data_IF_833371674614
#
_entry.id   IF_833371674614
#
_cell.length_a   1.000
_cell.length_b   1.000
_cell.length_c   1.000
_cell.angle_alpha   90.00
_cell.angle_beta   90.00
_cell.angle_gamma   90.00
#
_symmetry.space_group_name_H-M   'P 1'
#
loop_
_entity.id
_entity.type
_entity.pdbx_description
1 polymer ?
#
# COMPACT_ATOMS: atom_id res chain seq x y z
N UNK A 1 -4.18 7.01 3.76
CA UNK A 1 -3.43 6.18 3.97
C UNK A 1 -4.11 5.17 5.26
N UNK A 2 -4.14 3.76 4.54
CA UNK A 2 -4.68 2.51 5.36
C UNK A 2 -3.44 1.38 5.71
N UNK A 3 -4.01 1.13 6.70
CA UNK A 3 -3.09 0.35 7.77
C UNK A 3 -3.69 -1.05 7.01
N UNK A 4 -2.96 -2.19 6.02
CA UNK A 4 -3.24 -3.04 5.44
C UNK A 4 -2.61 -4.22 6.48
N UNK A 5 -2.66 -5.75 5.43
CA UNK A 5 -2.04 -6.71 6.44
C UNK A 5 -2.30 -7.39 7.85
N UNK A 6 -1.47 -8.35 8.15
CA UNK A 6 -1.62 -8.69 9.80
C UNK A 6 -1.91 -7.14 10.66
N UNK A 7 -1.28 -6.25 10.64
CA UNK A 7 -0.92 -5.12 11.19
C UNK A 7 -2.27 -4.30 11.34
N UNK A 8 -2.85 -4.56 10.41
CA UNK A 8 -4.43 -3.84 9.71
C UNK A 8 -5.34 -4.97 10.24
N UNK A 9 -5.03 -6.09 10.03
CA UNK A 9 -6.29 -6.87 10.20
C UNK A 9 -6.34 -7.39 12.13
N UNK A 10 -4.98 -7.06 12.71
CA UNK A 10 -5.12 -7.67 14.25
C UNK A 10 -4.65 -9.24 14.29
N UNK A 11 -3.90 -9.29 12.93
CA UNK A 11 -3.70 -10.56 13.66
C UNK A 11 -2.01 -10.77 13.70
N UNK A 12 -1.63 -9.81 14.08
CA UNK A 12 0.30 -9.13 13.78
C UNK A 12 0.87 -10.32 15.16
N UNK A 13 2.32 -11.49 14.53
CA UNK A 13 2.76 -11.72 15.40
C UNK A 13 4.04 -11.06 15.82
N UNK A 14 4.52 -11.18 17.01
CA UNK A 14 5.35 -10.90 17.55
C UNK A 14 6.77 -10.73 17.14
N UNK A 15 7.20 -9.87 17.07
CA UNK A 15 8.70 -9.68 15.91
C UNK A 15 8.94 -10.40 14.70
N UNK A 16 7.77 -10.75 14.47
CA UNK A 16 8.41 -11.37 12.57
C UNK A 16 7.06 -10.49 11.93
N UNK A 17 6.31 -9.23 11.88
CA UNK A 17 5.25 -9.01 11.29
C UNK A 17 5.03 -7.81 10.31
N UNK A 18 5.31 -7.49 9.29
CA UNK A 18 5.44 -5.94 8.58
C UNK A 18 4.46 -5.30 8.96
N UNK A 19 4.49 -4.10 8.44
CA UNK A 19 3.27 -2.89 8.02
C UNK A 19 3.18 -2.91 6.85
N UNK A 20 2.07 -3.04 6.71
CA UNK A 20 1.68 -2.65 5.51
C UNK A 20 0.89 -1.26 5.38
N UNK A 21 1.48 -0.45 4.44
CA UNK A 21 1.08 0.37 3.88
C UNK A 21 0.29 1.02 2.81
N UNK A 22 -1.01 0.69 2.70
CA UNK A 22 -1.47 1.55 1.66
C UNK A 22 -1.91 2.90 1.32
N UNK A 23 -1.57 3.44 0.16
CA UNK A 23 -1.45 4.65 0.32
C UNK A 23 -2.30 4.99 -1.35
N UNK A 24 -3.35 5.69 -0.92
CA UNK A 24 -4.57 6.15 -1.95
C UNK A 24 -4.37 7.38 -2.24
N UNK A 25 -3.95 7.25 -3.55
CA UNK A 25 -3.48 8.89 -4.38
C UNK A 25 -4.57 9.65 -5.41
N UNK A 26 -4.58 10.50 -5.35
CA UNK A 26 -5.47 11.07 -5.74
C UNK A 26 -5.49 11.45 -7.54
N UNK A 27 -4.09 11.03 -7.78
CA UNK A 27 -3.78 11.55 -9.30
C UNK A 27 -4.03 10.03 -9.91
N UNK A 28 -4.11 8.59 -9.18
CA UNK A 28 -4.54 7.29 -9.88
C UNK A 28 -5.89 7.16 -9.64
N UNK A 29 -6.58 7.14 -11.10
CA UNK A 29 -7.86 7.59 -11.42
C UNK A 29 -8.61 6.54 -11.80
N UNK A 30 -8.17 5.35 -12.16
CA UNK A 30 -8.66 3.98 -12.48
C UNK A 30 -7.41 3.03 -11.92
N UNK A 31 -8.12 1.71 -12.24
CA UNK A 31 -6.87 0.61 -12.27
C UNK A 31 -6.09 0.71 -13.27
N UNK A 32 -6.21 1.23 -14.34
CA UNK A 32 -5.13 1.01 -15.06
C UNK A 32 -4.20 1.82 -15.35
N UNK A 33 -4.07 3.68 -14.19
CA UNK A 33 -3.45 4.35 -14.25
C UNK A 33 -2.41 3.62 -12.78
N UNK A 34 -3.42 2.81 -11.92
CA UNK A 34 -2.49 2.40 -10.93
C UNK A 34 -1.56 1.22 -11.75
N UNK A 35 -1.78 0.52 -12.58
CA UNK A 35 -0.96 -0.42 -12.59
C UNK A 35 -0.27 0.72 -14.11
N UNK A 36 -0.14 1.44 -14.77
CA UNK A 36 1.02 2.21 -15.49
C UNK A 36 2.02 3.34 -14.45
N UNK A 37 0.87 3.61 -13.98
CA UNK A 37 1.97 4.64 -12.72
C UNK A 37 2.17 4.90 -11.43
N UNK A 38 2.04 3.65 -10.85
CA UNK A 38 2.22 3.03 -9.82
C UNK A 38 4.19 2.96 -9.58
N UNK A 39 5.24 2.91 -10.15
CA UNK A 39 6.04 2.89 -10.32
C UNK A 39 6.74 4.40 -10.32
N UNK A 40 5.87 5.37 -10.76
CA UNK A 40 6.53 6.44 -10.59
C UNK A 40 6.18 7.27 -9.31
N UNK A 41 5.04 6.82 -8.73
CA UNK A 41 4.98 7.40 -7.55
C UNK A 41 5.48 6.57 -6.31
N UNK A 42 5.88 5.61 -6.66
CA UNK A 42 6.85 4.59 -5.81
C UNK A 42 8.37 5.44 -5.60
N UNK A 43 8.91 5.75 -6.87
CA UNK A 43 10.24 6.19 -7.19
C UNK A 43 10.17 7.50 -6.23
N UNK A 44 9.04 8.89 -6.48
CA UNK A 44 8.77 9.56 -5.52
C UNK A 44 8.72 9.63 -4.39
N UNK A 45 7.93 8.52 -3.44
CA UNK A 45 8.06 7.93 -2.03
C UNK A 45 9.55 7.94 -1.84
N UNK A 46 10.19 7.24 -2.66
CA UNK A 46 11.93 6.84 -2.20
C UNK A 46 12.52 8.31 -2.14
N UNK A 47 12.77 8.69 -2.92
CA UNK A 47 13.41 9.88 -2.95
C UNK A 47 12.98 10.73 -1.70
N UNK A 48 11.32 10.85 -1.00
CA UNK A 48 11.28 11.70 -0.19
C UNK A 48 12.13 10.87 1.11
N UNK A 49 11.73 9.87 0.93
CA UNK A 49 12.33 9.18 1.97
C UNK A 49 13.64 9.20 2.41
N UNK A 50 14.60 8.81 1.64
CA UNK A 50 15.81 9.67 1.20
C UNK A 50 16.39 11.20 1.77
N UNK A 51 15.05 11.62 1.12
CA UNK A 51 16.02 13.59 1.41
C UNK A 51 15.22 14.02 2.93
N UNK A 52 14.55 12.96 3.33
CA UNK A 52 13.78 12.86 4.89
C UNK A 52 15.02 13.29 5.51
N UNK A 53 15.23 14.54 6.91
CA UNK A 53 15.98 15.00 7.82
C UNK A 53 15.68 13.88 8.72
N UNK A 54 16.53 13.07 8.55
CA UNK A 54 17.24 11.72 9.98
C UNK A 54 17.00 12.30 11.32
N UNK A 55 17.73 13.17 11.74
CA UNK A 55 18.27 14.03 12.46
C UNK A 55 17.07 14.58 13.25
N UNK A 56 15.78 15.04 12.77
CA UNK A 56 14.52 15.78 13.22
C UNK A 56 13.50 14.65 13.62
N UNK A 57 13.21 14.08 13.14
CA UNK A 57 12.43 12.80 13.83
C UNK A 57 13.61 11.50 14.70
N UNK A 58 14.60 11.50 14.14
CA UNK A 58 15.31 10.38 15.04
C UNK A 58 15.09 8.60 14.73
N UNK A 59 14.66 8.91 13.58
CA UNK A 59 14.34 7.65 12.81
C UNK A 59 15.69 7.64 11.58
N UNK A 60 16.12 6.02 10.91
CA UNK A 60 16.69 5.59 10.17
C UNK A 60 15.94 4.82 8.88
N UNK A 61 16.03 5.11 8.29
CA UNK A 61 15.16 4.23 6.88
C UNK A 61 16.69 3.54 6.18
N UNK A 62 16.64 2.62 5.83
CA UNK A 62 17.37 1.60 5.12
C UNK A 62 16.15 1.07 3.90
N UNK A 63 16.14 1.78 3.32
CA UNK A 63 15.28 1.62 1.89
C UNK A 63 15.96 -0.09 0.84
N UNK A 64 14.93 -0.88 1.23
CA UNK A 64 15.02 -1.96 0.01
C UNK A 64 14.87 -1.69 -1.33
N UNK A 65 16.38 -1.63 -2.48
CA UNK A 65 15.65 -1.25 -3.71
C UNK A 65 15.41 -2.11 -4.80
N UNK A 66 14.26 -1.86 -5.75
CA UNK A 66 13.68 -2.95 -6.58
C UNK A 66 14.65 -2.42 -7.50
N UNK A 67 14.56 -4.22 -8.24
CA UNK A 67 15.41 -4.62 -9.54
C UNK A 67 14.02 -4.10 -10.79
N UNK A 68 12.90 -3.92 -10.66
CA UNK A 68 12.03 -3.81 -11.43
C UNK A 68 11.74 -2.52 -11.76
N UNK A 69 11.27 -2.41 -13.02
CA UNK A 69 10.90 -0.81 -14.21
C UNK A 69 9.94 -0.47 -13.07
N UNK A 70 8.65 -1.12 -12.60
CA UNK A 70 7.19 -1.00 -12.06
C UNK A 70 6.53 -1.76 -10.99
N UNK A 71 7.37 -1.35 -9.51
CA UNK A 71 7.16 -2.66 -8.33
C UNK A 71 6.12 -2.34 -8.38
N UNK A 72 5.40 -3.13 -7.31
CA UNK A 72 3.85 -3.19 -6.63
C UNK A 72 4.22 -2.61 -5.48
N UNK A 73 5.00 -2.27 -4.56
CA UNK A 73 5.59 -2.30 -3.26
C UNK A 73 6.90 -1.51 -3.45
N UNK A 74 7.03 -0.59 -1.98
CA UNK A 74 8.26 0.16 -1.78
C UNK A 74 8.80 -0.81 -0.32
N UNK A 75 9.26 -1.36 -0.23
CA UNK A 75 9.74 -2.22 1.02
C UNK A 75 10.80 -1.26 1.55
N UNK A 76 10.90 -0.72 2.73
CA UNK A 76 12.22 -0.26 3.51
C UNK A 76 11.92 -0.28 5.83
N UNK A 77 13.05 -0.71 5.70
CA UNK A 77 13.28 -1.07 6.97
C UNK A 77 13.13 0.64 8.12
N UNK A 78 12.41 0.82 9.39
CA UNK A 78 12.57 1.99 10.17
C UNK A 78 13.02 1.28 11.62
N UNK A 79 14.32 2.24 12.02
CA UNK A 79 14.19 2.36 12.76
C UNK A 79 14.56 3.29 13.87
N UNK A 80 14.61 3.42 15.16
CA UNK A 80 15.01 4.23 16.16
C UNK A 80 15.54 4.20 17.18
N UNK A 81 15.83 5.40 17.68
CA UNK A 81 16.30 5.02 19.25
C UNK A 81 15.18 4.58 20.64
N UNK A 82 14.08 5.54 20.02
CA UNK A 82 12.55 4.88 20.85
C UNK A 82 12.20 3.67 20.60
N UNK A 83 12.64 2.82 19.54
CA UNK A 83 12.36 1.65 19.16
C UNK A 83 13.49 0.37 19.84
N UNK A 84 12.37 -0.43 20.95
CA UNK A 84 13.36 -1.79 20.88
C UNK A 84 13.69 -2.61 19.64
N UNK A 85 13.09 -2.39 18.70
CA UNK A 85 12.98 -3.35 17.23
C UNK A 85 13.45 -2.62 15.90
N UNK A 86 13.39 -2.88 14.99
CA UNK A 86 13.51 -2.75 13.60
C UNK A 86 12.17 -2.86 13.37
N UNK A 87 11.62 -2.00 12.38
CA UNK A 87 10.01 -2.16 11.52
C UNK A 87 10.32 -2.36 9.92
N UNK A 88 9.66 -3.88 9.63
CA UNK A 88 9.56 -3.66 8.29
C UNK A 88 8.56 -2.86 7.51
N UNK A 89 8.54 -2.12 6.81
CA UNK A 89 7.41 -1.31 6.58
C UNK A 89 7.21 -1.27 4.50
N UNK A 90 6.02 -2.14 4.11
CA UNK A 90 5.78 -2.48 2.54
C UNK A 90 4.45 -1.07 2.62
N UNK A 91 4.99 -0.21 1.56
CA UNK A 91 3.98 0.94 0.80
C UNK A 91 3.82 0.49 -0.77
N UNK A 92 2.31 0.55 -0.83
CA UNK A 92 1.89 0.21 -2.36
C UNK A 92 0.79 1.61 -2.56
N UNK A 93 1.39 2.09 -3.39
CA UNK A 93 0.15 3.16 -4.14
C UNK A 93 -0.63 2.43 -4.49
N UNK A 94 -1.94 2.92 -4.28
CA UNK A 94 -3.46 1.72 -4.64
C UNK A 94 -4.04 3.86 -5.06
N UNK A 95 -5.28 3.13 -6.25
CA UNK A 95 -6.17 3.75 -7.11
C UNK A 95 -7.50 3.60 -5.78
N UNK A 96 -8.11 5.23 -4.95
CA UNK A 96 -8.70 4.38 -3.99
C UNK A 96 -10.56 4.02 -5.17
N UNK A 97 -10.59 2.71 -5.20
CA UNK A 97 -11.52 2.40 -6.07
C UNK A 97 -12.62 2.12 -5.21
N UNK A 98 -12.97 2.56 -3.65
CA UNK A 98 -13.91 2.92 -2.86
C UNK A 98 -14.49 3.69 -2.60
N UNK A 99 -13.63 5.06 -2.83
CA UNK A 99 -13.45 6.77 -2.01
C UNK A 99 -13.89 6.26 -0.29
N UNK A 100 -14.92 7.29 -0.43
CA UNK A 100 -15.08 6.89 1.65
C UNK A 100 -16.03 5.99 1.74
N UNK A 101 -15.64 4.91 2.38
CA UNK A 101 -15.87 3.52 2.86
C UNK A 101 -16.95 4.27 4.46
N UNK A 102 -18.38 3.96 4.14
CA UNK A 102 -18.80 3.75 5.42
C UNK A 102 -18.81 2.49 5.80
N UNK A 103 -18.74 1.75 7.04
CA UNK A 103 -18.89 0.90 8.03
C UNK A 103 -20.28 0.13 7.80
N UNK A 104 -20.08 -0.96 7.31
CA UNK A 104 -21.11 -1.97 6.92
C UNK A 104 -22.25 -1.67 5.63
N UNK A 105 -21.17 -0.86 4.54
CA UNK A 105 -22.21 -0.90 3.18
C UNK A 105 -21.53 -2.08 2.37
N UNK A 106 -21.84 -2.16 1.46
CA UNK A 106 -21.51 -3.18 0.59
C UNK A 106 -21.15 -1.86 -1.03
N UNK A 107 -19.90 -1.60 -1.39
CA UNK A 107 -19.46 -0.88 -2.48
C UNK A 107 -20.32 -1.33 -3.71
N UNK A 108 -20.40 -0.06 -4.00
CA UNK A 108 -21.06 -0.17 -5.15
C UNK A 108 -20.55 -1.46 -6.77
N UNK A 109 -21.61 -2.29 -7.02
CA UNK A 109 -21.09 -3.61 -7.90
C UNK A 109 -20.43 -3.24 -9.05
N UNK A 110 -20.93 -2.07 -9.74
CA UNK A 110 -20.17 -0.78 -10.49
C UNK A 110 -18.49 -1.16 -11.08
N UNK A 111 -18.15 -0.84 -9.35
CA UNK A 111 -16.64 -0.93 -9.04
C UNK A 111 -15.95 -2.35 -9.73
N UNK A 112 -16.82 -3.28 -9.10
CA UNK A 112 -16.33 -5.14 -9.54
C UNK A 112 -15.67 -4.74 -10.75
N UNK A 113 -17.63 -4.43 -11.50
CA UNK A 113 -17.81 -4.98 -12.84
C UNK A 113 -16.63 -4.23 -13.92
N UNK A 114 -16.06 -3.09 -13.37
CA UNK A 114 -14.72 -2.16 -14.33
C UNK A 114 -13.68 -2.85 -13.59
N UNK A 115 -13.48 -3.18 -12.06
CA UNK A 115 -12.32 -4.24 -12.33
C UNK A 115 -12.17 -5.74 -12.87
N UNK A 116 -13.33 -6.42 -13.18
CA UNK A 116 -13.24 -7.52 -13.94
C UNK A 116 -12.88 -7.05 -15.11
N UNK A 117 -13.64 -6.18 -16.06
CA UNK A 117 -13.36 -5.63 -17.54
C UNK A 117 -11.68 -5.50 -17.66
N UNK A 118 -11.17 -4.48 -16.86
CA UNK A 118 -9.71 -4.50 -16.68
C UNK A 118 -8.67 -5.78 -16.44
N UNK A 119 -9.27 -6.41 -15.63
CA UNK A 119 -8.65 -7.75 -15.07
C UNK A 119 -8.35 -8.78 -16.24
N UNK A 120 -9.36 -9.01 -16.99
CA UNK A 120 -9.82 -10.02 -17.98
C UNK A 120 -9.33 -9.84 -18.76
N UNK A 121 -9.31 -8.31 -19.55
CA UNK A 121 -8.64 -8.00 -20.90
C UNK A 121 -7.02 -7.73 -20.92
N UNK A 122 -6.57 -7.99 -20.00
CA UNK A 122 -5.20 -7.57 -19.42
C UNK A 122 -4.60 -9.46 -18.72
N UNK A 123 -5.44 -9.84 -18.22
CA UNK A 123 -5.19 -11.23 -17.71
C UNK A 123 -4.26 -11.00 -16.39
N UNK A 124 -4.76 -9.90 -15.77
CA UNK A 124 -4.19 -9.68 -14.30
C UNK A 124 -5.25 -9.56 -12.82
N UNK A 125 -5.57 -11.16 -12.81
CA UNK A 125 -6.51 -11.25 -11.93
C UNK A 125 -5.46 -11.38 -10.25
N UNK A 126 -6.33 -10.52 -9.45
CA UNK A 126 -5.82 -10.38 -8.04
C UNK A 126 -4.82 -9.15 -7.71
N UNK A 127 -4.90 -7.93 -9.27
CA UNK A 127 -3.17 -7.34 -9.07
C UNK A 127 -3.64 -6.20 -8.80
N UNK A 128 -4.79 -5.63 -8.31
CA UNK A 128 -5.77 -4.41 -7.81
C UNK A 128 -6.63 -5.06 -6.26
N UNK A 129 -5.85 -6.08 -5.54
CA UNK A 129 -6.48 -5.93 -4.35
C UNK A 129 -6.16 -5.17 -3.46
N UNK A 130 -5.24 -4.15 -3.38
CA UNK A 130 -4.54 -2.96 -2.24
C UNK A 130 -5.75 -2.49 -2.70
N UNK A 131 -6.90 -1.93 -3.67
CA UNK A 131 -7.76 -0.93 -3.87
C UNK A 131 -8.83 -1.35 -2.62
N UNK A 132 -8.94 -2.97 -2.51
CA UNK A 132 -9.84 -3.22 -1.55
C UNK A 132 -9.67 -3.52 -0.28
N UNK A 133 -7.95 -2.99 0.52
CA UNK A 133 -7.30 -3.64 1.82
C UNK A 133 -8.39 -3.10 2.90
N UNK A 134 -9.21 -1.81 2.77
CA UNK A 134 -10.30 -2.11 3.93
C UNK A 134 -11.51 -2.89 4.12
N UNK A 135 -11.80 -3.31 3.52
CA UNK A 135 -12.94 -4.51 3.10
C UNK A 135 -11.93 -6.00 3.36
N UNK A 136 -10.85 -6.09 2.73
CA UNK A 136 -10.14 -7.34 3.47
C UNK A 136 -9.57 -7.16 4.93
N UNK A 137 -9.41 -5.90 5.54
CA UNK A 137 -9.41 -5.71 7.11
C UNK A 137 -10.44 -5.75 7.63
N UNK A 138 -12.16 -5.39 7.57
CA UNK A 138 -13.11 -5.14 7.84
C UNK A 138 -13.75 -6.45 7.68
N UNK A 139 -13.32 -7.66 7.04
CA UNK A 139 -13.65 -8.87 7.09
C UNK A 139 -13.13 -9.44 7.97
N UNK A 140 -11.47 -9.60 8.73
CA UNK A 140 -11.14 -10.41 9.67
C UNK A 140 -11.65 -9.24 11.74
N UNK A 141 -11.42 -7.91 11.12
CA UNK A 141 -11.74 -7.28 12.06
C UNK A 141 -13.47 -7.41 12.84
#
# INVERSE_FOLDING_TARGET
VVKGGSSGKGTTLRGRSDADLVVFLENLTSFEDQLRRRGEFITEIKKQLEACPKEKFDVKFRIQSSRWSNPRVLSFVLSSSDLSEEVEFDVLPAFDALGQLTKGYRPSPQIYVKLIEECTSRKLEGEFSTCFTELQRAFLK
#
